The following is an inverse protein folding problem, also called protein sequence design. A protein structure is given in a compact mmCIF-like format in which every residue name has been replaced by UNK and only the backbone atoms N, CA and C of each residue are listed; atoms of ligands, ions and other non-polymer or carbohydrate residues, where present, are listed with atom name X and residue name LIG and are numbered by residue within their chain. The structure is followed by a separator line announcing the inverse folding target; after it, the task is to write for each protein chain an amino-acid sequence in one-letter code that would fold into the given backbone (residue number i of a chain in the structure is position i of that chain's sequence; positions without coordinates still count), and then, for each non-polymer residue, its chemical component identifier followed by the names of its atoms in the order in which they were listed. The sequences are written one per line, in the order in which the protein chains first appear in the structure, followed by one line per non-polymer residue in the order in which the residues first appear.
data_IF_694659532527
#
_entry.id   IF_694659532527
#
_cell.length_a   1.000
_cell.length_b   1.000
_cell.length_c   1.000
_cell.angle_alpha   90.00
_cell.angle_beta   90.00
_cell.angle_gamma   90.00
#
_symmetry.space_group_name_H-M   'P 1'
#
loop_
_entity.id
_entity.type
_entity.pdbx_description
1 polymer ?
#
# COMPACT_ATOMS: atom_id res chain seq x y z
N UNK A 1 -22.55 -20.58 -3.83
CA UNK A 1 -21.13 -20.68 -3.62
C UNK A 1 -19.88 -20.41 -5.00
N UNK A 2 -20.26 -21.64 -5.96
CA UNK A 2 -19.92 -21.13 -7.82
C UNK A 2 -19.64 -19.80 -8.06
N UNK A 3 -20.97 -18.94 -8.22
CA UNK A 3 -20.54 -17.89 -8.64
C UNK A 3 -19.69 -16.36 -7.80
N UNK A 4 -19.69 -16.83 -6.70
CA UNK A 4 -18.77 -16.40 -5.34
C UNK A 4 -17.25 -16.04 -6.16
N UNK A 5 -16.85 -17.75 -6.15
CA UNK A 5 -15.69 -18.26 -6.66
C UNK A 5 -15.28 -17.39 -8.00
N UNK A 6 -16.41 -17.43 -8.60
CA UNK A 6 -15.65 -17.30 -10.12
C UNK A 6 -15.90 -15.35 -10.07
N UNK A 7 -16.60 -14.94 -9.46
CA UNK A 7 -16.00 -13.28 -9.57
C UNK A 7 -14.66 -12.88 -8.92
N UNK A 8 -14.30 -14.08 -7.46
CA UNK A 8 -13.10 -13.56 -7.06
C UNK A 8 -11.82 -13.79 -7.98
N UNK A 9 -11.93 -15.47 -8.27
CA UNK A 9 -10.62 -15.75 -9.23
C UNK A 9 -10.83 -14.93 -10.26
N UNK A 10 -11.56 -13.91 -11.05
CA UNK A 10 -11.00 -13.18 -11.70
C UNK A 10 -10.44 -11.65 -11.23
N UNK A 11 -10.39 -11.55 -10.12
CA UNK A 11 -10.24 -10.36 -9.81
C UNK A 11 -8.74 -10.99 -9.15
N UNK A 12 -8.13 -11.99 -9.01
CA UNK A 12 -6.80 -12.42 -8.62
C UNK A 12 -5.67 -12.07 -9.54
N UNK A 13 -4.85 -11.02 -8.70
CA UNK A 13 -3.40 -10.72 -9.76
C UNK A 13 -2.16 -11.10 -8.67
N UNK A 14 -0.94 -11.36 -9.11
CA UNK A 14 0.33 -11.28 -8.59
C UNK A 14 0.31 -10.17 -8.49
N UNK A 15 0.98 -9.06 -7.06
CA UNK A 15 1.71 -8.08 -7.21
C UNK A 15 2.82 -8.06 -7.75
N UNK A 16 3.77 -8.95 -7.48
CA UNK A 16 5.57 -9.59 -8.07
C UNK A 16 5.27 -9.73 -9.51
N UNK A 17 5.67 -9.06 -10.55
CA UNK A 17 5.74 -9.32 -11.96
C UNK A 17 7.34 -10.03 -12.25
N UNK A 18 7.53 -10.54 -12.96
CA UNK A 18 8.72 -11.03 -12.90
C UNK A 18 9.46 -10.04 -13.96
N UNK A 19 8.70 -9.36 -14.22
CA UNK A 19 9.73 -8.65 -14.89
C UNK A 19 10.82 -7.49 -13.87
N UNK A 20 12.03 -7.39 -15.07
CA UNK A 20 13.61 -7.49 -14.34
C UNK A 20 13.29 -5.44 -14.02
N UNK A 21 12.09 -4.88 -14.05
CA UNK A 21 12.25 -3.63 -14.00
C UNK A 21 11.59 -2.93 -12.34
N UNK A 22 12.57 -2.70 -11.48
CA UNK A 22 12.20 -1.98 -10.32
C UNK A 22 10.53 -1.26 -10.39
N UNK A 23 10.12 -1.87 -9.41
CA UNK A 23 9.14 -1.25 -8.64
C UNK A 23 8.65 -0.52 -7.36
N UNK A 24 8.41 0.62 -7.51
CA UNK A 24 7.09 1.36 -6.67
C UNK A 24 6.00 0.89 -6.29
N UNK A 25 5.83 0.73 -4.85
CA UNK A 25 4.92 0.15 -3.92
C UNK A 25 3.84 0.95 -3.11
N UNK A 26 2.85 2.37 -3.56
CA UNK A 26 2.68 3.11 -2.67
C UNK A 26 1.47 2.54 -1.80
N UNK A 27 1.77 2.40 -0.74
CA UNK A 27 0.94 1.60 0.48
C UNK A 27 -0.44 3.09 0.16
N UNK A 28 -1.54 3.16 0.76
CA UNK A 28 -2.47 4.05 1.06
C UNK A 28 -3.53 3.06 1.62
N UNK A 29 -4.73 4.02 2.93
CA UNK A 29 -5.39 3.19 3.64
C UNK A 29 -5.86 4.11 4.78
N UNK A 30 -6.49 4.06 5.34
CA UNK A 30 -7.28 4.78 6.59
C UNK A 30 -6.15 4.35 7.25
N UNK A 31 -6.28 5.01 8.86
CA UNK A 31 -5.75 4.45 10.44
C UNK A 31 -5.96 3.17 10.79
N UNK A 32 -5.20 1.92 10.68
CA UNK A 32 -5.79 0.87 11.82
C UNK A 32 -5.88 -0.05 10.78
N UNK A 33 -6.11 0.28 9.24
CA UNK A 33 -6.08 -0.73 8.54
C UNK A 33 -4.97 -1.53 8.15
N UNK A 34 -4.33 -2.05 8.41
CA UNK A 34 -3.38 -2.72 8.95
C UNK A 34 -1.99 -2.48 7.92
N UNK A 35 -1.70 -1.66 7.57
CA UNK A 35 -1.03 -0.97 6.09
C UNK A 35 0.89 -1.06 6.42
N UNK A 36 0.70 -0.74 7.52
CA UNK A 36 2.70 -0.92 8.47
C UNK A 36 2.82 -2.76 8.63
N UNK A 37 1.64 -3.76 8.85
CA UNK A 37 1.46 -4.71 9.16
C UNK A 37 1.80 -5.41 8.03
N UNK A 38 1.10 -5.04 7.27
CA UNK A 38 1.03 -5.33 5.73
C UNK A 38 2.21 -5.56 4.75
N UNK A 39 2.69 -4.10 4.75
CA UNK A 39 3.99 -4.12 4.30
C UNK A 39 5.40 -4.66 4.97
N UNK A 40 5.31 -5.28 6.21
CA UNK A 40 6.19 -5.94 7.13
C UNK A 40 6.33 -6.99 6.56
N UNK A 41 4.73 -8.09 6.02
CA UNK A 41 4.53 -9.32 5.45
C UNK A 41 4.86 -9.61 4.09
N UNK A 42 4.59 -8.66 3.83
CA UNK A 42 4.87 -8.18 2.18
C UNK A 42 6.51 -8.74 1.99
N UNK A 43 7.33 -7.61 2.80
CA UNK A 43 8.90 -7.71 2.50
C UNK A 43 9.29 -9.05 2.97
N UNK A 44 9.23 -9.91 3.86
CA UNK A 44 9.03 -10.92 4.26
C UNK A 44 8.61 -11.91 2.59
N UNK A 45 7.94 -11.82 2.40
CA UNK A 45 7.62 -12.71 1.51
C UNK A 45 7.75 -11.76 -0.26
N UNK A 46 8.97 -11.40 -0.13
CA UNK A 46 9.43 -10.82 -1.57
C UNK A 46 10.79 -11.58 -1.19
N UNK A 47 11.39 -11.71 0.26
CA UNK A 47 12.35 -12.46 0.39
C UNK A 47 14.03 -11.80 0.04
N UNK A 48 15.11 -12.34 0.75
CA UNK A 48 16.11 -11.43 0.79
C UNK A 48 17.08 -11.48 -0.43
N UNK A 49 16.62 -12.29 -1.59
CA UNK A 49 16.96 -12.13 -2.67
C UNK A 49 16.78 -10.61 -3.73
N UNK A 50 15.66 -9.99 -2.92
CA UNK A 50 15.89 -8.88 -3.73
C UNK A 50 16.23 -7.73 -2.85
N UNK A 51 16.43 -6.31 -3.21
CA UNK A 51 17.26 -5.48 -3.27
C UNK A 51 15.96 -4.09 -2.64
N UNK A 52 15.59 -4.32 -1.31
CA UNK A 52 14.10 -3.58 -0.98
C UNK A 52 14.47 -2.27 0.00
N UNK A 53 14.00 -1.01 -0.65
CA UNK A 53 13.87 -0.01 0.66
C UNK A 53 12.60 -0.15 0.86
N UNK A 54 12.34 0.99 2.11
CA UNK A 54 11.34 1.24 3.12
C UNK A 54 11.23 2.21 3.15
N UNK A 55 10.20 3.31 2.97
CA UNK A 55 10.48 4.86 2.96
C UNK A 55 8.98 5.06 3.90
N UNK A 56 9.38 5.55 5.09
CA UNK A 56 8.43 5.80 6.01
C UNK A 56 7.66 7.68 5.41
N UNK A 57 6.48 7.60 4.68
CA UNK A 57 5.88 9.06 4.64
C UNK A 57 4.85 9.39 5.45
N UNK A 58 4.37 8.23 6.65
CA UNK A 58 4.13 8.97 8.01
C UNK A 58 4.84 9.84 8.61
N UNK A 59 5.18 11.04 8.61
CA UNK A 59 6.33 11.73 9.05
C UNK A 59 5.62 12.38 10.25
N UNK A 60 4.40 12.51 10.93
CA UNK A 60 3.64 12.81 11.67
C UNK A 60 3.77 12.07 12.91
N UNK A 61 4.01 10.49 13.08
CA UNK A 61 3.74 9.21 13.88
C UNK A 61 4.92 8.75 13.88
N UNK A 62 6.25 9.19 15.17
CA UNK A 62 6.64 8.98 15.39
C UNK A 62 6.85 7.13 15.60
N UNK A 63 5.93 6.70 16.17
CA UNK A 63 5.82 5.24 16.79
C UNK A 63 5.46 4.64 15.33
N UNK A 64 4.99 4.94 14.48
CA UNK A 64 4.58 4.25 13.08
C UNK A 64 6.08 4.29 12.32
N UNK A 65 7.14 5.22 12.53
CA UNK A 65 8.33 5.57 11.94
C UNK A 65 8.66 4.43 12.70
N UNK A 66 9.03 4.20 13.95
CA UNK A 66 9.73 3.27 14.73
C UNK A 66 9.56 1.47 14.40
N UNK A 67 8.30 1.44 14.44
CA UNK A 67 7.53 0.17 13.92
C UNK A 67 7.75 -0.57 12.56
N UNK A 68 7.69 0.68 11.62
CA UNK A 68 7.93 -0.23 10.34
C UNK A 68 9.52 0.54 10.19
N UNK A 69 10.77 0.32 11.37
CA UNK A 69 11.93 0.18 10.82
C UNK A 69 12.43 -0.85 11.44
N UNK A 70 11.45 -1.35 12.50
CA UNK A 70 11.62 -2.69 13.42
C UNK A 70 11.37 -3.72 12.03
N UNK A 71 10.37 -3.79 11.31
CA UNK A 71 9.73 -4.71 10.29
C UNK A 71 11.14 -4.51 9.23
N UNK A 72 11.37 -3.56 9.01
CA UNK A 72 12.71 -3.13 7.67
C UNK A 72 14.13 -4.05 8.13
N UNK A 73 14.64 -4.11 9.70
CA UNK A 73 15.46 -3.97 10.13
C UNK A 73 15.35 -5.80 10.29
N UNK A 74 14.55 -6.38 10.54
CA UNK A 74 14.13 -7.66 11.26
C UNK A 74 13.99 -8.29 9.98
N UNK A 75 13.70 -7.65 8.62
CA UNK A 75 13.62 -8.12 7.26
C UNK A 75 15.09 -8.27 6.24
N UNK A 76 15.90 -7.17 7.12
CA UNK A 76 17.08 -7.37 6.43
C UNK A 76 17.32 -6.14 5.09
N UNK A 77 15.61 -5.38 5.11
CA UNK A 77 15.48 -4.24 4.44
C UNK A 77 15.90 -3.12 4.52
N UNK A 78 16.40 -1.84 3.60
CA UNK A 78 17.14 -0.53 3.69
C UNK A 78 15.92 -0.01 4.21
N UNK A 79 16.09 1.51 4.90
CA UNK A 79 14.99 2.35 5.33
C UNK A 79 15.18 3.50 5.37
N UNK A 80 14.31 4.27 5.00
CA UNK A 80 14.20 5.53 4.55
C UNK A 80 13.38 6.44 5.30
N UNK A 81 13.97 7.59 5.68
CA UNK A 81 13.00 8.05 6.76
C UNK A 81 13.03 10.09 6.27
N UNK A 82 12.34 10.82 6.48
CA UNK A 82 12.54 11.99 6.83
C UNK A 82 12.76 12.42 7.88
N UNK A 83 13.45 13.77 8.39
CA UNK A 83 13.38 14.42 9.96
C UNK A 83 11.77 14.78 10.19
N UNK A 84 11.29 14.58 11.31
CA UNK A 84 10.16 14.60 11.86
C UNK A 84 9.57 15.65 11.26
N UNK A 85 8.11 15.65 11.01
CA UNK A 85 7.18 16.70 10.42
C UNK A 85 7.92 17.08 9.45
N UNK A 86 8.49 16.44 8.71
CA UNK A 86 9.18 16.80 7.48
C UNK A 86 7.83 16.54 6.34
N UNK A 87 7.55 17.22 5.13
CA UNK A 87 6.90 16.85 3.82
C UNK A 87 6.66 15.76 3.11
N UNK A 88 5.60 14.75 3.59
CA UNK A 88 5.80 13.73 2.75
C UNK A 88 5.95 13.47 1.69
N UNK A 89 5.67 14.12 0.98
CA UNK A 89 5.84 14.05 -0.41
C UNK A 89 7.36 14.71 -0.83
N UNK A 90 8.26 15.54 -0.02
CA UNK A 90 9.27 15.40 -0.17
C UNK A 90 10.16 14.31 0.31
N UNK A 91 9.96 13.49 0.98
CA UNK A 91 10.27 12.39 1.65
C UNK A 91 9.95 11.27 0.76
N UNK A 92 8.95 11.19 -0.12
CA UNK A 92 8.49 10.01 -1.26
C UNK A 92 9.59 10.04 -2.35
N UNK A 93 9.52 11.41 -3.10
CA UNK A 93 10.56 11.87 -3.79
C UNK A 93 11.82 11.64 -3.33
N UNK A 94 12.45 12.14 -2.64
CA UNK A 94 14.01 11.62 -2.44
C UNK A 94 13.95 10.12 -1.81
N UNK A 95 12.88 9.38 -1.46
CA UNK A 95 12.78 7.85 -1.53
C UNK A 95 13.35 7.55 -3.44
N UNK A 96 12.53 8.26 -4.07
CA UNK A 96 12.19 7.64 -5.42
C UNK A 96 14.14 7.71 -5.91
N UNK A 97 14.32 8.91 -5.58
CA UNK A 97 15.65 9.16 -6.36
C UNK A 97 16.69 8.08 -6.04
N UNK A 98 16.60 8.04 -4.31
CA UNK A 98 17.53 6.90 -4.05
C UNK A 98 17.05 5.84 -4.83
N UNK A 99 16.25 5.48 -4.40
CA UNK A 99 15.70 3.69 -5.21
C UNK A 99 16.14 3.77 -6.19
N UNK A 100 16.13 4.46 -7.44
CA UNK A 100 16.50 5.01 -8.80
C UNK A 100 18.00 4.70 -8.67
N UNK A 101 19.05 5.59 -8.41
CA UNK A 101 20.33 5.74 -8.37
C UNK A 101 20.95 4.49 -7.47
N UNK A 102 20.25 3.81 -6.57
CA UNK A 102 21.08 2.86 -5.98
C UNK A 102 20.52 1.42 -6.67
N UNK A 103 19.54 1.44 -7.53
CA UNK A 103 19.38 0.49 -8.22
C UNK A 103 18.87 -0.75 -7.70
N UNK A 104 17.64 -0.35 -6.32
CA UNK A 104 16.73 -1.19 -5.96
C UNK A 104 15.36 -1.85 -6.54
N UNK A 105 15.40 -2.87 -6.45
CA UNK A 105 14.12 -3.95 -6.83
C UNK A 105 12.79 -3.25 -6.46
N UNK A 106 12.81 -3.23 -5.23
CA UNK A 106 11.58 -2.72 -4.98
C UNK A 106 11.91 -1.26 -3.94
N UNK A 107 11.01 -0.33 -4.16
CA UNK A 107 10.70 0.76 -3.34
C UNK A 107 9.14 0.83 -2.68
N UNK A 108 8.84 0.82 -1.25
CA UNK A 108 7.66 0.29 -0.40
C UNK A 108 7.63 1.74 0.40
N UNK A 109 6.64 2.14 -0.17
CA UNK A 109 6.18 3.72 0.24
C UNK A 109 5.05 3.16 1.85
N UNK A 110 5.07 4.16 2.63
CA UNK A 110 4.15 3.58 3.55
C UNK A 110 3.89 5.57 3.83
N UNK A 111 2.56 5.17 3.90
CA UNK A 111 1.52 6.58 3.77
C UNK A 111 1.02 6.59 5.08
N UNK A 112 0.79 8.03 5.71
CA UNK A 112 -0.19 8.56 6.51
C UNK A 112 -1.50 7.71 6.25
N UNK A 113 -2.19 7.55 7.01
CA UNK A 113 -3.43 6.93 7.12
C UNK A 113 -4.79 7.73 8.41
N UNK A 114 -4.60 8.90 8.43
CA UNK A 114 -5.31 9.86 9.12
C UNK A 114 -6.61 10.64 8.30
N UNK A 115 -8.02 10.10 9.15
CA UNK A 115 -8.78 10.90 9.06
C UNK A 115 -9.41 11.77 9.59
N UNK A 116 -9.01 13.05 10.33
CA UNK A 116 -9.04 14.09 10.61
C UNK A 116 -9.81 14.64 9.67
N UNK A 117 -9.41 14.83 8.73
CA UNK A 117 -10.43 15.18 7.58
C UNK A 117 -9.89 14.57 6.15
N UNK A 118 -11.00 13.60 5.51
CA UNK A 118 -10.75 13.26 4.54
C UNK A 118 -10.06 13.64 3.35
N UNK A 119 -10.57 14.93 2.87
CA UNK A 119 -10.00 15.87 2.08
C UNK A 119 -8.71 16.06 2.39
N UNK A 120 -7.96 16.49 2.99
CA UNK A 120 -6.95 16.96 3.36
C UNK A 120 -5.62 15.76 3.20
N UNK A 121 -6.03 14.53 3.91
CA UNK A 121 -5.32 12.62 3.25
C UNK A 121 -5.22 12.99 2.17
N UNK A 122 -6.48 13.32 0.93
CA UNK A 122 -6.78 12.86 -0.26
C UNK A 122 -5.74 13.85 -1.03
N UNK A 123 -5.54 15.05 -0.73
CA UNK A 123 -4.72 15.83 -1.14
C UNK A 123 -3.23 15.89 -1.17
N UNK A 124 -3.13 15.02 0.08
CA UNK A 124 -1.46 14.82 0.83
C UNK A 124 -1.47 13.57 -0.29
N UNK A 125 -2.55 12.38 -0.16
CA UNK A 125 -2.11 11.29 -1.34
C UNK A 125 -1.89 11.68 -2.44
N UNK A 126 -2.32 12.08 -2.69
CA UNK A 126 -2.41 13.01 -4.72
C UNK A 126 -1.37 13.70 -4.78
N UNK A 127 -0.40 14.23 -3.91
CA UNK A 127 0.85 15.24 -3.93
C UNK A 127 1.69 13.55 -3.47
N UNK A 128 1.37 12.70 -3.07
CA UNK A 128 2.66 11.78 -2.43
C UNK A 128 2.83 11.09 -4.07
N UNK A 129 1.76 10.94 -4.59
CA UNK A 129 1.49 10.37 -6.10
C UNK A 129 2.26 11.05 -7.02
N UNK A 130 1.51 11.87 -6.98
CA UNK A 130 2.21 13.30 -8.47
C UNK A 130 4.01 13.08 -8.44
N UNK A 131 4.72 13.27 -7.38
CA UNK A 131 5.84 13.58 -6.94
C UNK A 131 6.66 12.02 -7.26
N UNK A 132 6.22 11.35 -6.84
CA UNK A 132 6.70 9.63 -7.28
C UNK A 132 6.60 9.06 -8.63
N UNK A 133 5.71 9.99 -9.57
CA UNK A 133 5.18 9.81 -10.92
C UNK A 133 6.19 10.38 -11.40
N UNK A 134 6.44 11.77 -10.64
CA UNK A 134 7.54 12.32 -11.26
C UNK A 134 9.42 12.13 -11.14
N UNK A 135 9.44 11.41 -10.12
CA UNK A 135 10.77 11.28 -9.77
C UNK A 135 11.10 9.68 -10.73
N UNK A 136 10.00 8.90 -10.45
CA UNK A 136 10.61 7.60 -10.43
C UNK A 136 11.43 7.00 -11.99
N UNK A 137 10.21 7.90 -13.02
CA UNK A 137 11.56 7.81 -14.38
C UNK A 137 10.97 6.41 -15.15
N UNK A 138 11.07 5.50 -15.27
CA UNK A 138 11.30 3.93 -15.51
C UNK A 138 10.59 3.05 -15.05
N UNK A 139 10.41 3.48 -13.34
CA UNK A 139 10.00 2.63 -12.34
C UNK A 139 8.54 2.13 -12.57
N UNK A 140 8.03 1.02 -12.56
CA UNK A 140 6.62 0.75 -12.09
C UNK A 140 6.22 0.90 -10.82
N UNK A 141 5.32 1.89 -10.99
CA UNK A 141 4.08 2.34 -9.88
C UNK A 141 2.83 1.28 -9.61
N UNK A 142 2.83 0.68 -8.31
CA UNK A 142 1.34 0.23 -8.30
C UNK A 142 0.86 1.08 -6.84
N UNK A 143 -0.09 1.44 -7.01
CA UNK A 143 -0.61 2.09 -5.98
C UNK A 143 -1.92 0.74 -4.95
N UNK A 144 -1.49 0.84 -3.68
CA UNK A 144 -2.08 -0.44 -3.58
C UNK A 144 -2.93 0.11 -2.38
N UNK A 145 -3.88 -0.47 -2.50
CA UNK A 145 -5.12 0.34 -1.15
C UNK A 145 -5.15 -0.68 -0.15
N UNK A 146 -5.09 -0.59 0.60
CA UNK A 146 -5.20 -1.48 2.45
C UNK A 146 -6.67 -1.45 2.72
N UNK A 147 -7.31 -1.65 3.08
CA UNK A 147 -8.92 -1.99 3.67
C UNK A 147 -8.91 -2.85 4.66
N UNK A 148 -9.84 -2.52 5.49
CA UNK A 148 -10.29 -3.35 7.17
C UNK A 148 -11.04 -4.25 6.70
N UNK A 149 -11.33 -5.43 6.61
CA UNK A 149 -12.19 -5.96 6.52
C UNK A 149 -13.70 -6.23 7.59
N UNK A 150 -13.10 -5.69 9.06
CA UNK A 150 -14.08 -5.58 9.54
C UNK A 150 -15.54 -5.16 9.48
N UNK A 151 -14.91 -3.73 8.78
CA UNK A 151 -16.09 -2.74 8.42
C UNK A 151 -16.32 -2.56 6.74
N UNK A 152 -17.36 -3.51 6.17
CA UNK A 152 -17.64 -3.89 4.97
C UNK A 152 -17.91 -2.50 4.31
N UNK A 153 -19.16 -1.73 5.24
CA UNK A 153 -19.47 -0.36 4.50
C UNK A 153 -18.45 0.78 4.06
N UNK A 154 -17.34 0.50 5.04
CA UNK A 154 -16.49 1.77 4.98
C UNK A 154 -15.27 1.15 3.93
N UNK A 155 -15.03 -0.28 3.90
CA UNK A 155 -14.54 -0.32 2.48
C UNK A 155 -14.86 -0.04 1.29
N UNK A 156 -16.35 0.04 0.90
CA UNK A 156 -17.18 0.31 -0.32
C UNK A 156 -16.67 1.85 -0.71
N UNK A 157 -16.78 2.43 0.60
CA UNK A 157 -16.38 4.37 0.43
C UNK A 157 -15.13 4.13 0.00
N UNK A 158 -13.79 3.71 0.89
CA UNK A 158 -12.59 3.65 0.42
C UNK A 158 -12.36 3.84 -0.69
N UNK A 159 -12.78 2.39 -1.63
CA UNK A 159 -12.71 2.52 -2.82
C UNK A 159 -13.30 3.58 -3.55
N UNK A 160 -14.18 3.86 -3.39
CA UNK A 160 -15.12 4.85 -4.42
C UNK A 160 -13.71 5.66 -4.29
N UNK A 161 -13.85 6.85 -3.19
CA UNK A 161 -12.66 7.42 -2.93
C UNK A 161 -11.50 7.72 -3.28
N UNK A 162 -10.64 7.04 -2.83
CA UNK A 162 -9.69 6.76 -3.56
C UNK A 162 -9.06 5.73 -4.75
N UNK A 163 -10.20 5.14 -5.09
CA UNK A 163 -10.17 4.76 -6.65
C UNK A 163 -10.05 5.56 -7.73
N UNK A 164 -10.71 6.34 -7.36
CA UNK A 164 -11.51 7.31 -8.66
C UNK A 164 -9.84 8.53 -8.62
N UNK A 165 -9.39 8.87 -7.31
CA UNK A 165 -8.89 9.81 -7.48
C UNK A 165 -6.89 9.76 -7.21
N UNK A 166 -6.97 8.52 -7.01
CA UNK A 166 -5.15 7.69 -6.75
C UNK A 166 -5.17 6.40 -8.12
N UNK A 167 -5.87 6.21 -8.66
CA UNK A 167 -5.87 5.07 -9.85
C UNK A 167 -5.31 4.08 -9.00
N UNK A 168 -5.72 3.18 -8.25
CA UNK A 168 -5.74 2.44 -7.68
C UNK A 168 -5.23 0.94 -8.08
N UNK A 169 -4.16 -0.03 -8.23
CA UNK A 169 -3.81 -0.72 -9.11
C UNK A 169 -4.10 -2.26 -8.19
N UNK A 170 -4.27 -2.03 -6.68
CA UNK A 170 -4.73 -3.40 -6.83
C UNK A 170 -5.37 -2.84 -4.85
N UNK A 171 -5.95 -4.20 -4.71
CA UNK A 171 -6.39 -3.94 -2.96
C UNK A 171 -5.65 -4.85 -2.24
N UNK A 172 -5.47 -4.44 -1.37
CA UNK A 172 -5.20 -5.55 0.14
C UNK A 172 -6.27 -5.94 1.09
N UNK A 173 -6.97 -6.83 1.88
CA UNK A 173 -7.73 -6.77 2.83
C UNK A 173 -7.66 -7.80 4.19
N UNK A 174 -7.12 -6.68 5.18
CA UNK A 174 -6.77 -7.62 5.96
C UNK A 174 -8.18 -7.57 7.23
N UNK A 175 -7.97 -8.79 8.25
CA UNK A 175 -8.73 -8.82 9.16
C UNK A 175 -10.16 -9.81 9.06
N UNK A 176 -10.30 -10.33 8.06
CA UNK A 176 -11.60 -10.87 7.19
C UNK A 176 -11.41 -12.06 8.38
N UNK A 177 -10.87 -12.68 8.83
CA UNK A 177 -11.72 -13.78 9.56
C UNK A 177 -12.53 -13.71 10.80
N UNK A 178 -12.71 -12.33 10.96
CA UNK A 178 -13.59 -11.45 12.21
C UNK A 178 -14.75 -11.50 11.86
N UNK A 179 -15.18 -11.48 10.33
CA UNK A 179 -16.47 -10.70 9.60
C UNK A 179 -17.54 -11.76 8.71
N UNK A 180 -19.05 -11.77 9.20
CA UNK A 180 -19.65 -12.53 8.08
C UNK A 180 -19.83 -11.72 6.62
N UNK A 181 -18.34 -10.56 6.10
CA UNK A 181 -18.87 -9.62 5.49
C UNK A 181 -18.39 -9.67 4.31
N UNK A 182 -18.20 -10.46 3.99
CA UNK A 182 -17.51 -11.32 1.98
C UNK A 182 -18.59 -10.57 1.10
N UNK A 183 -19.63 -10.25 1.80
CA UNK A 183 -20.71 -9.40 0.64
C UNK A 183 -20.26 -8.17 -0.23
N UNK A 184 -19.28 -7.40 0.88
CA UNK A 184 -18.55 -6.21 0.80
C UNK A 184 -17.80 -5.94 -0.48
N UNK A 185 -16.74 -7.43 -0.27
CA UNK A 185 -15.77 -7.66 -1.14
C UNK A 185 -16.28 -8.10 -2.36
N UNK A 186 -18.00 -8.98 -2.25
CA UNK A 186 -18.32 -9.21 -3.63
C UNK A 186 -18.48 -7.84 -4.14
N UNK A 187 -19.16 -7.47 -3.69
CA UNK A 187 -19.77 -5.89 -4.19
C UNK A 187 -18.73 -5.02 -4.80
N UNK A 188 -17.47 -4.98 -4.51
CA UNK A 188 -16.14 -4.14 -4.47
C UNK A 188 -15.45 -4.95 -5.84
N UNK A 189 -15.47 -5.88 -5.88
CA UNK A 189 -14.78 -6.99 -7.01
C UNK A 189 -16.01 -6.29 -8.08
N UNK A 190 -17.64 -6.70 -8.31
CA UNK A 190 -18.17 -6.34 -9.29
C UNK A 190 -17.83 -5.01 -9.84
N UNK A 191 -18.16 -4.20 -8.70
CA UNK A 191 -18.57 -2.65 -9.43
C UNK A 191 -17.09 -2.43 -9.90
N UNK A 192 -15.40 -2.75 -9.22
CA UNK A 192 -14.68 -1.41 -9.49
C UNK A 192 -13.62 -2.50 -10.51
N UNK A 193 -13.45 -3.77 -10.21
CA UNK A 193 -12.69 -4.44 -11.14
C UNK A 193 -11.44 -4.29 -10.99
N UNK A 194 -10.91 -4.08 -9.60
CA UNK A 194 -9.53 -3.63 -9.00
C UNK A 194 -9.19 -4.90 -8.29
N UNK A 195 -7.82 -5.23 -9.40
CA UNK A 195 -7.55 -6.42 -8.31
C UNK A 195 -6.84 -6.77 -7.04
N UNK A 196 -7.23 -7.97 -6.27
CA UNK A 196 -7.60 -8.30 -5.03
C UNK A 196 -5.71 -8.90 -4.82
N UNK A 197 -4.68 -8.57 -4.29
CA UNK A 197 -3.37 -9.17 -3.98
C UNK A 197 -3.10 -9.96 -3.01
N UNK A 198 -4.18 -9.52 -1.95
CA UNK A 198 -4.16 -10.13 -0.71
C UNK A 198 -5.42 -10.37 0.06
N UNK A 199 -5.37 -11.19 0.92
CA UNK A 199 -6.45 -11.35 1.74
C UNK A 199 -5.96 -11.96 3.68
N UNK A 200 -5.62 -10.83 4.22
CA UNK A 200 -5.52 -11.56 5.73
C UNK A 200 -6.35 -11.71 6.31
N UNK A 201 -6.02 -12.60 6.98
CA UNK A 201 -6.67 -14.19 8.03
C UNK A 201 -5.93 -14.16 9.00
N UNK A 202 -6.15 -13.23 9.95
CA UNK A 202 -5.58 -12.74 11.35
C UNK A 202 -4.11 -12.72 11.14
N UNK A 203 -3.27 -12.63 12.44
CA UNK A 203 -1.56 -12.53 13.08
C UNK A 203 -0.79 -13.29 12.56
#
# INVERSE_FOLDING_TARGET
SKEISQILFGCEKQIFEDNNLSTVLLFIGVNGSGKTTTIGKLVKKIGCNKKILIAACDTFRAAAVEQLKEWADSQKADFFQGSLNQDPASVAYNACEKAKNEKYDYLIIDTAGRLSNNINLLNQLIKIKSVTQKSAGKLIIKTILVLDGTNGSNMVNQVETFGKSLDVNGLIITKLDGTAKGGALISIAKKYKIPIYFVGLGE
#
